data_IF_865953118390
#
_entry.id   IF_865953118390
#
_cell.length_a   1.000
_cell.length_b   1.000
_cell.length_c   1.000
_cell.angle_alpha   90.00
_cell.angle_beta   90.00
_cell.angle_gamma   90.00
#
_symmetry.space_group_name_H-M   'P 1'
#
loop_
_entity.id
_entity.type
_entity.pdbx_description
1 polymer ?
#
# COMPACT_ATOMS: atom_id res chain seq x y z
N UNK A 1 18.47 6.66 -8.26
CA UNK A 1 17.78 6.93 -8.52
C UNK A 1 17.86 7.72 -10.15
N UNK A 2 18.87 8.08 -10.69
CA UNK A 2 18.89 7.86 -11.64
C UNK A 2 19.24 6.65 -13.20
N UNK A 3 20.02 5.67 -12.58
CA UNK A 3 19.29 4.12 -13.42
C UNK A 3 18.65 4.09 -12.94
N UNK A 4 17.21 4.22 -12.47
CA UNK A 4 15.84 3.37 -12.01
C UNK A 4 15.11 4.38 -12.96
N UNK A 5 15.51 5.46 -13.01
CA UNK A 5 15.35 6.51 -13.80
C UNK A 5 15.19 5.88 -15.36
N UNK A 6 16.58 5.30 -15.85
CA UNK A 6 16.88 5.29 -17.45
C UNK A 6 16.16 3.73 -17.96
N UNK A 7 16.29 3.16 -16.66
CA UNK A 7 15.82 1.53 -17.08
C UNK A 7 13.90 1.96 -17.39
N UNK A 8 13.12 2.77 -16.33
CA UNK A 8 12.08 2.99 -16.42
C UNK A 8 11.92 3.80 -17.60
N UNK A 9 12.50 4.46 -18.51
CA UNK A 9 12.36 5.10 -19.63
C UNK A 9 12.73 4.21 -21.12
N UNK A 10 13.29 2.76 -20.46
CA UNK A 10 13.77 2.35 -21.87
C UNK A 10 12.56 1.21 -21.88
N UNK A 11 11.89 0.83 -20.83
CA UNK A 11 10.71 0.05 -20.55
C UNK A 11 9.17 0.84 -21.56
N UNK A 12 9.50 2.29 -21.67
CA UNK A 12 8.36 3.16 -21.74
C UNK A 12 7.63 2.98 -20.61
N UNK A 13 7.74 2.86 -19.37
CA UNK A 13 7.05 3.14 -18.05
C UNK A 13 7.01 4.19 -17.77
N UNK A 14 7.59 5.24 -18.22
CA UNK A 14 7.22 6.97 -18.08
C UNK A 14 6.10 7.87 -18.41
N UNK A 15 5.42 8.47 -18.07
CA UNK A 15 3.89 9.04 -17.57
C UNK A 15 3.26 7.66 -17.94
N UNK A 16 3.15 6.75 -17.21
CA UNK A 16 2.38 5.72 -17.40
C UNK A 16 1.98 5.37 -15.77
N UNK A 17 0.72 5.06 -15.35
CA UNK A 17 0.30 4.55 -14.03
C UNK A 17 1.40 3.12 -13.45
N UNK A 18 1.48 2.10 -14.63
CA UNK A 18 2.23 0.92 -14.02
C UNK A 18 3.54 1.16 -13.89
N UNK A 19 4.24 2.35 -14.48
CA UNK A 19 5.11 2.84 -13.66
C UNK A 19 5.38 2.56 -12.63
N UNK A 20 4.83 3.74 -12.45
CA UNK A 20 4.35 4.02 -10.79
C UNK A 20 4.23 2.81 -9.85
N UNK A 21 3.06 2.12 -10.22
CA UNK A 21 2.61 0.59 -9.12
C UNK A 21 3.74 -0.17 -9.19
N UNK A 22 4.36 -0.48 -10.35
CA UNK A 22 5.20 -1.77 -10.58
C UNK A 22 6.68 -1.36 -9.90
N UNK A 23 6.98 -0.35 -9.55
CA UNK A 23 7.99 0.34 -9.12
C UNK A 23 8.69 -0.12 -7.55
N UNK A 24 7.26 0.27 -6.35
CA UNK A 24 7.12 -0.09 -5.47
C UNK A 24 6.31 -1.43 -4.89
N UNK A 25 6.23 -1.97 -5.79
CA UNK A 25 4.86 -3.36 -5.85
C UNK A 25 6.07 -4.88 -5.24
N UNK A 26 7.42 -4.57 -5.32
CA UNK A 26 8.05 -5.51 -4.28
C UNK A 26 8.83 -4.69 -3.13
N UNK A 27 8.51 -4.60 -2.21
CA UNK A 27 8.86 -4.28 -0.88
C UNK A 27 9.55 -4.89 -0.38
N UNK A 28 11.05 -5.25 0.02
CA UNK A 28 12.04 -6.25 0.89
C UNK A 28 11.47 -6.44 2.33
N UNK A 29 11.06 -5.03 3.04
CA UNK A 29 10.37 -5.47 4.00
C UNK A 29 8.75 -5.90 5.00
N UNK A 30 7.66 -5.64 3.62
CA UNK A 30 7.16 -6.40 3.39
C UNK A 30 7.10 -7.69 3.42
N UNK A 31 8.59 -8.02 2.13
CA UNK A 31 8.25 -9.46 1.49
C UNK A 31 8.89 -10.44 3.02
N UNK A 32 9.78 -9.39 3.68
CA UNK A 32 10.28 -10.52 4.57
C UNK A 32 9.32 -11.08 6.20
N UNK A 33 8.34 -9.84 5.96
CA UNK A 33 7.62 -9.67 7.36
C UNK A 33 6.65 -11.02 6.59
N UNK A 34 5.81 -11.38 5.79
CA UNK A 34 5.03 -12.12 4.85
C UNK A 34 5.71 -13.76 5.40
N UNK A 35 7.21 -13.46 4.83
CA UNK A 35 7.91 -14.81 5.21
C UNK A 35 7.75 -15.17 6.53
N UNK A 36 8.07 -14.26 6.79
CA UNK A 36 8.62 -14.45 9.00
C UNK A 36 7.06 -15.15 9.25
N UNK A 37 5.87 -14.38 8.88
CA UNK A 37 4.42 -15.15 9.50
C UNK A 37 4.62 -16.11 8.78
N UNK A 38 4.39 -17.03 7.41
CA UNK A 38 4.44 -18.13 7.02
C UNK A 38 5.18 -18.87 7.56
N UNK A 39 6.32 -18.98 7.45
CA UNK A 39 7.04 -19.55 8.80
C UNK A 39 6.39 -19.62 9.96
N UNK A 40 5.89 -19.19 10.90
CA UNK A 40 4.79 -18.98 11.75
C UNK A 40 4.20 -20.00 11.86
N UNK A 41 3.54 -20.44 10.82
CA UNK A 41 2.78 -21.24 10.50
C UNK A 41 3.28 -22.94 10.78
N UNK A 42 2.18 -23.81 11.62
CA UNK A 42 2.74 -25.46 12.05
C UNK A 42 3.22 -26.35 10.58
N UNK A 43 4.16 -26.40 10.32
CA UNK A 43 4.59 -27.93 9.66
C UNK A 43 3.43 -28.58 9.72
N UNK A 44 2.85 -29.07 10.76
CA UNK A 44 2.02 -30.41 10.56
C UNK A 44 1.14 -29.96 10.08
N UNK A 45 0.26 -28.98 9.79
CA UNK A 45 -0.93 -28.57 9.18
C UNK A 45 -0.74 -28.86 7.69
N UNK A 46 0.50 -28.53 7.06
CA UNK A 46 0.72 -28.69 5.69
C UNK A 46 1.22 -30.46 5.87
N UNK A 47 1.98 -30.81 6.45
CA UNK A 47 2.13 -32.48 6.43
C UNK A 47 0.80 -33.02 6.18
N UNK A 48 -0.04 -32.83 7.31
CA UNK A 48 -1.46 -33.71 7.28
C UNK A 48 -2.37 -33.62 6.27
N UNK A 49 -1.83 -32.02 5.06
CA UNK A 49 -2.84 -32.01 4.30
C UNK A 49 -1.90 -32.74 3.12
N UNK A 50 -1.09 -32.74 2.92
CA UNK A 50 0.09 -33.39 2.16
C UNK A 50 -0.23 -35.16 1.83
N UNK A 51 -0.70 -35.57 3.20
CA UNK A 51 -1.23 -37.05 3.39
C UNK A 51 -2.42 -37.57 3.01
N UNK A 52 -3.20 -36.39 3.52
CA UNK A 52 -4.49 -36.26 2.87
C UNK A 52 -4.82 -36.23 1.05
N UNK A 53 -3.39 -36.10 0.63
CA UNK A 53 -3.36 -35.63 -1.13
C UNK A 53 -3.70 -34.51 -1.44
N UNK A 54 -4.09 -33.26 -0.95
CA UNK A 54 -3.63 -32.13 -1.14
C UNK A 54 -2.44 -31.58 -1.91
N UNK A 55 -2.57 -31.28 -2.94
CA UNK A 55 -1.66 -30.41 -3.60
C UNK A 55 -0.84 -29.17 -3.18
N UNK A 56 0.35 -28.61 -3.68
CA UNK A 56 0.82 -27.68 -2.66
C UNK A 56 -0.10 -26.07 -2.64
N UNK A 57 -1.04 -25.97 -4.25
CA UNK A 57 -1.62 -25.26 -4.55
C UNK A 57 -2.93 -25.05 -3.41
N UNK A 58 -3.28 -26.65 -3.10
CA UNK A 58 -4.60 -26.39 -2.45
C UNK A 58 -4.22 -25.69 -1.07
N UNK A 59 -2.99 -26.97 -0.91
CA UNK A 59 -2.50 -26.02 0.46
C UNK A 59 -2.59 -24.65 0.83
N UNK A 60 -1.90 -23.89 -0.20
CA UNK A 60 -1.73 -22.91 -0.38
C UNK A 60 -3.05 -21.80 -0.09
N UNK A 61 -3.82 -22.16 -0.72
CA UNK A 61 -5.12 -21.62 -1.19
C UNK A 61 -6.44 -21.82 0.26
N UNK A 62 -6.25 -23.20 0.61
CA UNK A 62 -7.22 -23.29 1.72
C UNK A 62 -6.78 -23.79 3.14
N UNK A 63 -5.33 -23.52 2.88
CA UNK A 63 -4.81 -23.58 4.68
C UNK A 63 -4.20 -22.26 4.90
N UNK A 64 -3.44 -22.01 4.25
CA UNK A 64 -2.18 -20.94 4.27
C UNK A 64 -2.48 -19.35 4.19
N UNK A 65 -3.14 -19.22 3.43
CA UNK A 65 -4.22 -18.04 2.83
C UNK A 65 -4.65 -17.72 3.70
N UNK A 66 -6.07 -18.33 4.44
CA UNK A 66 -7.38 -18.26 5.47
C UNK A 66 -6.39 -18.12 6.64
N UNK A 67 -5.45 -18.53 7.12
CA UNK A 67 -4.71 -18.76 8.31
C UNK A 67 -3.75 -17.06 8.36
N UNK A 68 -3.41 -16.74 7.42
CA UNK A 68 -2.75 -15.53 6.76
C UNK A 68 -3.47 -14.11 6.92
N UNK A 69 -4.69 -14.52 6.84
CA UNK A 69 -5.72 -13.32 6.47
C UNK A 69 -5.16 -11.80 7.55
N UNK A 70 -4.89 -12.21 8.79
CA UNK A 70 -4.03 -10.73 9.32
C UNK A 70 -3.08 -10.26 8.90
N UNK A 71 -1.83 -10.64 8.58
CA UNK A 71 -0.25 -10.81 7.90
C UNK A 71 -0.98 -10.06 6.69
N UNK A 72 -1.98 -10.35 5.82
CA UNK A 72 -2.78 -10.31 4.42
C UNK A 72 -2.86 -8.41 4.31
N UNK A 73 -3.89 -8.31 5.50
CA UNK A 73 -4.58 -7.20 5.74
C UNK A 73 -3.56 -6.30 6.36
N UNK A 74 -2.16 -6.43 7.20
CA UNK A 74 -1.59 -5.54 7.62
C UNK A 74 -0.56 -5.17 6.46
N UNK A 75 -0.17 -5.88 5.48
CA UNK A 75 0.89 -5.74 4.59
C UNK A 75 -0.23 -5.01 3.41
N UNK A 76 -1.27 -4.89 3.18
CA UNK A 76 -2.06 -4.71 2.42
C UNK A 76 -2.20 -3.43 2.37
N UNK A 77 -2.69 -2.91 3.71
CA UNK A 77 -2.64 -1.67 4.38
C UNK A 77 -1.63 -0.86 4.35
N UNK A 78 -0.16 -1.12 4.35
CA UNK A 78 1.15 -0.70 4.68
C UNK A 78 1.61 -0.48 2.93
N UNK A 79 1.44 -1.54 2.00
CA UNK A 79 1.03 -1.26 0.64
C UNK A 79 -0.19 0.15 0.30
N UNK A 80 -1.50 0.15 0.53
CA UNK A 80 -2.58 1.19 0.67
C UNK A 80 -1.87 2.55 1.10
N UNK A 81 -1.35 2.28 2.42
CA UNK A 81 -0.85 3.79 3.15
C UNK A 81 0.30 4.46 1.98
N UNK A 82 1.50 3.27 1.57
CA UNK A 82 2.55 3.46 1.09
C UNK A 82 2.44 4.28 -0.42
N UNK A 83 1.33 3.92 -1.20
CA UNK A 83 0.81 4.63 -2.42
C UNK A 83 -0.15 5.70 -2.47
N UNK A 84 -1.05 5.38 -1.61
CA UNK A 84 -1.77 6.95 -1.20
C UNK A 84 -0.52 8.21 -1.02
N UNK A 85 0.61 8.01 -0.19
CA UNK A 85 1.41 8.68 0.37
C UNK A 85 2.50 9.13 -0.74
N UNK A 86 2.30 8.34 -1.67
CA UNK A 86 3.53 8.28 -2.90
C UNK A 86 3.16 9.47 -3.55
N UNK A 87 4.16 10.80 -3.65
CA UNK A 87 4.54 11.63 -4.01
C UNK A 87 5.54 11.69 -5.02
N UNK A 88 6.78 11.03 -4.63
CA UNK A 88 7.98 11.16 -5.31
C UNK A 88 8.18 10.74 -6.28
N UNK A 89 7.87 9.48 -6.57
CA UNK A 89 7.91 8.87 -7.76
C UNK A 89 6.67 9.53 -9.13
N UNK A 90 5.50 9.76 -8.20
CA UNK A 90 4.68 10.37 -9.00
C UNK A 90 5.70 11.37 -9.82
N UNK A 91 5.97 12.15 -8.98
CA UNK A 91 6.59 13.51 -9.63
C UNK A 91 7.38 13.28 -10.58
N UNK A 92 8.70 12.41 -10.10
CA UNK A 92 9.89 12.11 -10.90
C UNK A 92 9.29 11.20 -12.37
N UNK A 93 8.37 10.57 -12.50
CA UNK A 93 7.51 9.64 -13.29
C UNK A 93 6.53 10.07 -13.87
N UNK A 94 5.57 10.85 -13.62
CA UNK A 94 4.28 11.21 -14.78
C UNK A 94 4.49 12.80 -14.82
N UNK A 95 4.32 12.88 -15.99
CA UNK A 95 4.19 14.38 -16.31
C UNK A 95 3.40 15.11 -16.99
N UNK A 96 2.44 14.18 -17.08
CA UNK A 96 0.67 14.36 -17.55
C UNK A 96 -0.16 14.75 -16.43
N UNK A 97 -0.53 15.98 -16.58
CA UNK A 97 -1.52 16.24 -14.82
C UNK A 97 -2.73 15.39 -14.82
N UNK A 98 -3.10 15.00 -15.76
CA UNK A 98 -4.11 13.80 -15.73
C UNK A 98 -4.02 12.60 -15.42
N UNK A 99 -2.83 12.21 -14.91
CA UNK A 99 -2.26 10.93 -14.06
C UNK A 99 -1.46 11.19 -13.05
N UNK A 100 -1.99 12.48 -12.20
CA UNK A 100 -1.45 13.02 -10.83
C UNK A 100 -2.25 12.46 -10.04
N UNK A 101 -1.99 11.73 -8.52
CA UNK A 101 -2.30 11.14 -7.94
C UNK A 101 -2.48 12.22 -6.79
N UNK A 102 -3.47 12.01 -5.47
CA UNK A 102 -4.30 12.81 -4.76
C UNK A 102 -3.12 14.03 -3.66
N UNK A 103 -2.12 13.03 -3.92
CA UNK A 103 -0.87 14.00 -3.18
C UNK A 103 -0.08 14.93 -3.78
N UNK A 104 -0.19 14.50 -5.40
CA UNK A 104 0.58 15.74 -6.01
C UNK A 104 -0.33 16.91 -6.16
N UNK A 105 -1.76 17.07 -6.12
CA UNK A 105 -2.61 17.83 -6.60
C UNK A 105 -2.49 18.21 -4.90
N UNK A 106 -2.79 17.96 -3.77
CA UNK A 106 -2.58 18.40 -2.67
C UNK A 106 -1.87 18.88 -2.47
N UNK A 107 -0.33 18.70 -2.78
CA UNK A 107 0.95 19.44 -2.82
C UNK A 107 1.14 20.49 -3.49
N UNK A 108 0.61 20.81 -4.89
CA UNK A 108 0.36 21.61 -5.38
C UNK A 108 -0.45 23.33 -5.18
N UNK A 109 -1.44 22.71 -4.68
CA UNK A 109 -2.69 23.43 -3.71
C UNK A 109 -1.90 24.04 -2.36
N UNK A 110 -1.85 23.39 -1.35
CA UNK A 110 -0.88 23.60 -0.32
C UNK A 110 0.54 25.02 -0.71
N UNK A 111 1.26 24.91 -2.06
CA UNK A 111 2.45 25.47 -2.64
C UNK A 111 2.18 26.56 -3.23
N UNK A 112 0.84 26.67 -3.76
CA UNK A 112 0.02 27.96 -4.06
C UNK A 112 -0.07 27.90 -5.71
N UNK A 113 0.43 26.53 -6.26
CA UNK A 113 0.43 27.06 -7.55
C UNK A 113 -0.89 26.60 -8.15
N UNK A 114 -1.72 26.52 -7.42
CA UNK A 114 -3.03 25.55 -8.07
C UNK A 114 -4.23 26.02 -7.27
N UNK A 115 -4.68 27.27 -6.89
CA UNK A 115 -5.32 27.98 -6.02
C UNK A 115 -6.99 27.81 -7.21
N UNK A 116 -7.99 27.22 -6.94
CA UNK A 116 -9.13 27.95 -8.16
C UNK A 116 -9.20 29.05 -7.58
N UNK A 117 -9.30 29.70 -8.27
CA UNK A 117 -10.02 31.21 -8.15
C UNK A 117 -11.10 31.33 -8.05
N UNK A 118 -11.95 30.08 -7.75
CA UNK A 118 -13.10 30.15 -7.84
C UNK A 118 -14.27 29.88 -6.29
N UNK A 119 -13.24 30.08 -5.20
CA UNK A 119 -13.90 29.92 -4.41
C UNK A 119 -14.06 31.58 -3.46
N UNK A 120 -14.82 32.42 -3.90
CA UNK A 120 -15.50 33.47 -3.44
C UNK A 120 -15.80 33.00 -2.44
N UNK A 121 -14.78 34.03 -1.27
CA UNK A 121 -15.25 34.25 0.05
C UNK A 121 -14.48 33.60 1.43
N UNK A 122 -13.33 32.18 0.71
CA UNK A 122 -12.46 30.86 1.45
C UNK A 122 -11.53 32.26 1.65
N UNK A 123 -10.34 31.75 2.62
CA UNK A 123 -9.19 32.27 2.98
C UNK A 123 -8.46 31.11 2.15
N UNK A 124 -7.25 31.30 1.51
CA UNK A 124 -6.13 30.14 1.43
C UNK A 124 -5.97 29.28 2.42
N UNK A 125 -5.65 30.04 3.43
CA UNK A 125 -5.40 28.77 4.58
C UNK A 125 -6.61 27.96 4.60
N UNK A 126 -8.01 28.45 4.58
CA UNK A 126 -9.29 27.40 4.78
C UNK A 126 -9.19 26.58 4.03
N UNK A 127 -8.47 26.46 2.60
CA UNK A 127 -8.93 25.76 1.36
C UNK A 127 -7.59 24.68 1.51
N UNK A 128 -6.41 24.92 2.12
CA UNK A 128 -5.25 24.22 2.32
C UNK A 128 -5.86 23.36 3.63
N UNK A 129 -6.68 23.88 4.90
CA UNK A 129 -6.87 23.12 6.08
C UNK A 129 -7.29 21.87 5.64
N UNK A 130 -9.01 22.13 5.03
CA UNK A 130 -9.73 21.47 4.22
C UNK A 130 -9.25 20.67 3.29
N UNK A 131 -8.38 21.10 2.43
CA UNK A 131 -7.68 19.85 1.68
C UNK A 131 -6.71 18.69 2.11
N UNK A 132 -5.96 19.39 3.70
CA UNK A 132 -5.38 18.11 4.43
C UNK A 132 -6.28 17.52 5.54
N UNK A 133 -7.46 17.55 5.68
CA UNK A 133 -8.36 17.13 6.63
C UNK A 133 -8.99 16.07 5.02
N UNK A 134 -9.42 16.21 3.69
CA UNK A 134 -10.29 15.28 2.70
C UNK A 134 -8.97 14.38 2.99
N UNK A 135 -7.45 14.64 3.14
CA UNK A 135 -6.31 13.52 2.69
C UNK A 135 -6.03 12.42 3.56
N UNK A 136 -6.76 12.88 5.48
CA UNK A 136 -6.77 11.77 6.36
C UNK A 136 -8.09 11.14 6.22
N UNK A 137 -8.81 11.56 5.55
CA UNK A 137 -10.23 10.82 5.44
C UNK A 137 -10.18 9.42 5.11
N UNK A 138 -10.00 9.55 3.78
CA UNK A 138 -9.98 7.58 3.60
C UNK A 138 -9.49 6.51 4.38
N UNK A 139 -8.49 7.24 5.18
CA UNK A 139 -7.61 6.48 6.39
C UNK A 139 -8.12 5.70 7.31
N UNK A 140 -9.36 7.29 7.84
CA UNK A 140 -9.84 7.15 9.30
C UNK A 140 -10.99 6.37 8.69
N UNK A 141 -11.43 6.17 7.82
CA UNK A 141 -13.08 5.28 7.35
C UNK A 141 -11.96 3.62 7.30
N UNK A 142 -10.48 3.38 7.04
CA UNK A 142 -10.15 2.25 6.64
C UNK A 142 -9.88 1.50 7.63
N UNK A 143 -9.19 2.91 8.53
CA UNK A 143 -8.80 1.98 10.35
C UNK A 143 -9.23 1.34 10.91
N UNK A 144 -10.38 1.78 11.23
CA UNK A 144 -11.12 0.65 12.06
C UNK A 144 -11.50 -0.92 11.42
N UNK A 145 -11.67 -0.65 10.13
CA UNK A 145 -11.82 -2.03 9.62
C UNK A 145 -10.70 -3.23 9.63
N UNK A 146 -8.99 -2.41 10.00
CA UNK A 146 -8.18 -3.04 10.01
C UNK A 146 -7.79 -3.15 10.80
N UNK A 147 -7.96 -2.37 12.16
CA UNK A 147 -7.79 -2.80 13.30
C UNK A 147 -7.97 -4.00 14.29
N UNK A 148 -9.26 -4.57 13.94
CA UNK A 148 -9.48 -6.27 14.37
C UNK A 148 -8.48 -6.92 13.89
N UNK A 149 -8.00 -7.07 12.46
CA UNK A 149 -6.71 -7.82 12.46
C UNK A 149 -5.53 -7.78 12.89
N UNK A 150 -5.17 -6.47 13.16
CA UNK A 150 -4.30 -6.66 13.62
C UNK A 150 -3.84 -6.93 15.13
N UNK A 151 -4.91 -6.59 15.71
CA UNK A 151 -5.04 -7.52 17.14
C UNK A 151 -4.66 -8.86 17.43
N UNK A 152 -5.41 -9.52 16.27
CA UNK A 152 -5.56 -10.81 15.93
C UNK A 152 -4.10 -11.54 15.87
N UNK A 153 -3.24 -10.78 14.86
CA UNK A 153 -1.95 -11.11 14.26
C UNK A 153 -0.84 -10.35 15.74
N UNK A 154 -1.24 -9.93 16.46
CA UNK A 154 0.10 -9.61 17.85
C UNK A 154 -0.24 -11.07 18.45
N UNK A 155 -1.36 -11.86 18.47
CA UNK A 155 -1.62 -12.50 19.60
C UNK A 155 -0.73 -14.10 18.84
N UNK A 156 -0.91 -14.39 17.34
CA UNK A 156 0.08 -15.38 17.10
C UNK A 156 1.25 -15.23 17.73
N UNK A 157 1.82 -14.46 17.56
CA UNK A 157 3.25 -13.83 17.48
C UNK A 157 4.07 -13.89 18.72
N UNK A 158 2.84 -13.25 19.86
CA UNK A 158 3.20 -13.30 21.23
C UNK A 158 3.28 -14.95 21.92
N UNK A 159 2.85 -15.98 21.36
CA UNK A 159 2.46 -17.36 21.88
C UNK A 159 3.76 -18.24 21.21
N UNK A 160 4.99 -17.64 21.77
CA UNK A 160 6.81 -18.59 21.81
C UNK A 160 7.21 -18.65 22.70
N UNK A 161 6.15 -19.14 23.78
CA UNK A 161 6.93 -19.87 24.78
C UNK A 161 7.12 -21.25 24.94
#
# INVERSE_FOLDING_TARGET
>A
MIPTYLVMKDFHLTNNLWGVILLPAINVYNLVLMKNFFEGIPISLMESAEIDGCSHFRILYKIVLPLSKAALASIGLMYAVGYWNDYTNYKLYITNSNLYNFQMKLRALIMGSDLPSAVEGATENTVKNAAVIVAILPFMIIYPFCQKYFVQGVNIGAVKE
#
